data_IF_185344743084
#
_entry.id   IF_185344743084
#
_cell.length_a   1.000
_cell.length_b   1.000
_cell.length_c   1.000
_cell.angle_alpha   90.00
_cell.angle_beta   90.00
_cell.angle_gamma   90.00
#
_symmetry.space_group_name_H-M   'P 1'
#
loop_
_entity.id
_entity.type
_entity.pdbx_description
1 polymer ?
#
# COMPACT_ATOMS: atom_id res chain seq x y z
N UNK A 1 -33.06 -10.99 10.24
CA UNK A 1 -31.97 -9.86 9.85
C UNK A 1 -30.66 -10.01 11.08
N UNK A 2 -29.60 -10.32 11.09
CA UNK A 2 -28.22 -10.29 11.80
C UNK A 2 -28.01 -8.57 11.93
N UNK A 3 -27.59 -7.83 12.63
CA UNK A 3 -27.85 -6.25 12.57
C UNK A 3 -26.19 -6.13 12.15
N UNK A 4 -26.69 -5.64 10.59
CA UNK A 4 -24.95 -5.58 10.13
C UNK A 4 -24.33 -4.50 10.60
N UNK A 5 -23.00 -4.94 11.40
CA UNK A 5 -22.02 -4.96 12.19
C UNK A 5 -21.51 -3.12 11.12
N UNK A 6 -21.52 -2.18 11.31
CA UNK A 6 -20.24 -0.98 10.69
C UNK A 6 -19.38 -1.12 11.73
N UNK A 7 -18.01 -1.24 10.27
CA UNK A 7 -16.81 -0.93 11.09
C UNK A 7 -16.46 0.56 11.01
N UNK A 8 -15.31 1.10 11.28
CA UNK A 8 -15.03 2.31 11.56
C UNK A 8 -13.29 2.26 11.16
N UNK A 9 -13.23 3.55 10.19
CA UNK A 9 -11.73 3.90 9.84
C UNK A 9 -11.36 5.40 10.41
N UNK A 10 -10.82 5.51 11.08
CA UNK A 10 -10.29 7.25 11.97
C UNK A 10 -11.85 8.11 11.96
N UNK A 11 -12.50 7.33 12.79
CA UNK A 11 -14.14 8.01 12.98
C UNK A 11 -14.72 7.91 11.77
N UNK A 12 -14.69 7.44 10.91
CA UNK A 12 -15.66 7.23 9.32
C UNK A 12 -16.45 6.07 9.52
N UNK A 13 -17.68 5.93 9.77
CA UNK A 13 -18.51 4.84 9.18
C UNK A 13 -18.09 4.41 8.02
N UNK A 14 -18.57 3.19 8.19
CA UNK A 14 -18.28 2.48 6.87
C UNK A 14 -19.31 1.05 7.43
N UNK A 15 -20.09 1.01 5.82
CA UNK A 15 -21.27 0.31 6.39
C UNK A 15 -22.54 0.33 4.78
N UNK A 16 -23.24 -0.60 5.28
CA UNK A 16 -23.92 -1.20 4.10
C UNK A 16 -25.32 0.46 3.40
N UNK A 17 -25.02 1.59 4.76
CA UNK A 17 -25.77 2.57 4.65
C UNK A 17 -24.93 3.48 4.81
N UNK A 18 -24.14 3.51 4.53
CA UNK A 18 -22.67 5.03 4.84
C UNK A 18 -22.36 5.17 2.81
N UNK A 19 -22.06 6.37 3.73
CA UNK A 19 -21.43 6.60 1.77
C UNK A 19 -20.18 6.21 1.44
N UNK A 20 -19.63 5.34 0.36
CA UNK A 20 -18.90 4.51 -0.20
C UNK A 20 -17.86 5.17 0.29
N UNK A 21 -16.90 4.30 0.84
CA UNK A 21 -14.93 4.87 1.12
C UNK A 21 -14.21 4.67 0.15
N UNK A 22 -13.95 5.56 -0.75
CA UNK A 22 -13.08 5.16 -1.59
C UNK A 22 -11.76 5.46 -1.31
N UNK A 23 -10.96 4.14 -1.64
CA UNK A 23 -9.50 4.44 -1.77
C UNK A 23 -8.62 4.47 -2.63
N UNK A 24 -7.81 5.02 -2.83
CA UNK A 24 -7.12 5.35 -4.17
C UNK A 24 -5.50 4.80 -3.69
N UNK A 25 -4.85 3.69 -5.16
CA UNK A 25 -3.68 2.99 -4.67
C UNK A 25 -3.09 3.77 -5.54
N UNK A 26 -1.58 4.04 -4.68
CA UNK A 26 -0.54 4.97 -5.14
C UNK A 26 0.22 3.86 -5.79
N UNK A 27 0.14 2.51 -5.13
CA UNK A 27 1.09 1.45 -5.73
C UNK A 27 2.49 1.51 -6.28
N UNK A 28 3.24 1.38 -7.16
CA UNK A 28 4.68 1.52 -7.81
C UNK A 28 4.53 2.55 -8.68
N UNK A 29 3.22 3.48 -8.81
CA UNK A 29 3.26 4.40 -9.97
C UNK A 29 4.24 5.44 -9.66
N UNK A 30 4.61 5.78 -8.70
CA UNK A 30 5.43 6.84 -8.11
C UNK A 30 6.74 6.40 -8.95
N UNK A 31 7.42 5.47 -9.36
CA UNK A 31 8.16 5.39 -10.09
C UNK A 31 10.02 6.04 -9.66
N UNK A 32 9.98 5.90 -8.21
CA UNK A 32 10.97 5.95 -7.42
C UNK A 32 10.99 7.81 -7.36
N UNK A 33 10.19 8.17 -7.06
CA UNK A 33 10.25 9.83 -7.58
C UNK A 33 9.05 10.05 -6.19
N UNK A 34 9.65 10.85 -5.45
CA UNK A 34 8.58 11.23 -3.90
C UNK A 34 7.49 12.68 -4.38
N UNK A 35 8.19 13.59 -5.04
CA UNK A 35 6.80 14.65 -5.97
C UNK A 35 6.06 13.62 -6.80
N UNK A 36 6.12 12.96 -7.61
CA UNK A 36 5.28 11.95 -8.40
C UNK A 36 4.23 11.74 -7.23
N UNK A 37 4.74 10.75 -6.28
CA UNK A 37 4.14 10.15 -5.27
C UNK A 37 2.93 11.46 -4.85
N UNK A 38 3.70 12.46 -4.09
CA UNK A 38 2.57 13.37 -3.45
C UNK A 38 1.59 14.18 -4.47
N UNK A 39 2.04 14.34 -6.15
CA UNK A 39 1.32 14.43 -7.30
C UNK A 39 -0.01 13.27 -7.37
N UNK A 40 0.20 11.69 -7.07
CA UNK A 40 -0.55 11.09 -7.21
C UNK A 40 -1.85 10.96 -6.20
N UNK A 41 -1.29 11.48 -4.57
CA UNK A 41 -1.97 11.99 -3.35
C UNK A 41 -3.15 12.95 -3.75
N UNK A 42 -2.46 14.26 -4.59
CA UNK A 42 -2.97 15.01 -5.16
C UNK A 42 -4.32 14.83 -6.08
N UNK A 43 -3.82 14.41 -6.82
CA UNK A 43 -4.71 13.72 -7.85
C UNK A 43 -5.67 13.41 -7.36
N UNK A 44 -5.68 12.26 -6.66
CA UNK A 44 -6.49 10.98 -5.86
C UNK A 44 -7.53 12.00 -4.78
N UNK A 45 -7.02 12.91 -4.41
CA UNK A 45 -7.90 13.82 -3.40
C UNK A 45 -8.79 14.63 -4.43
N UNK A 46 -8.16 15.33 -4.95
CA UNK A 46 -9.04 16.18 -6.37
C UNK A 46 -10.01 15.09 -6.96
N UNK A 47 -9.87 13.89 -7.15
CA UNK A 47 -10.74 12.95 -7.90
C UNK A 47 -12.00 12.23 -6.59
N UNK A 48 -11.73 12.66 -5.37
CA UNK A 48 -12.84 12.44 -4.26
C UNK A 48 -12.31 11.52 -3.63
N UNK A 49 -11.25 10.82 -3.65
CA UNK A 49 -10.62 9.35 -3.14
C UNK A 49 -11.24 9.99 -1.49
N UNK A 50 -11.24 8.82 -0.15
CA UNK A 50 -10.80 9.31 1.12
C UNK A 50 -9.49 9.06 1.86
N UNK A 51 -9.31 8.16 0.96
CA UNK A 51 -8.23 7.43 1.10
C UNK A 51 -6.92 7.29 0.11
N UNK A 52 -5.44 6.94 0.41
CA UNK A 52 -4.92 6.60 -0.24
C UNK A 52 -3.99 5.48 0.41
N UNK A 53 -3.56 4.06 -0.80
CA UNK A 53 -2.92 2.86 -0.21
C UNK A 53 -1.35 2.88 -0.78
N UNK A 54 -0.58 2.52 0.20
CA UNK A 54 0.85 2.28 -0.14
C UNK A 54 0.77 0.63 -0.22
N UNK A 55 2.04 0.47 -0.93
CA UNK A 55 2.44 -1.46 -0.04
C UNK A 55 4.47 -0.67 0.55
N UNK A 56 4.01 -1.74 1.92
CA UNK A 56 5.30 -1.17 2.83
C UNK A 56 5.99 -2.77 2.38
N UNK A 57 6.98 -2.82 1.71
CA UNK A 57 7.97 -4.16 1.84
C UNK A 57 9.17 -3.34 1.38
N UNK A 58 10.27 -4.61 1.70
CA UNK A 58 11.34 -4.46 0.34
C UNK A 58 11.76 -5.66 -0.14
N UNK A 59 12.36 -5.36 -1.25
CA UNK A 59 12.79 -7.06 -2.08
C UNK A 59 13.27 -7.98 -1.05
N UNK A 60 14.10 -7.57 0.07
CA UNK A 60 14.67 -8.73 1.34
C UNK A 60 13.50 -9.03 1.86
N UNK A 61 11.90 -8.81 1.52
CA UNK A 61 11.70 -9.67 2.78
C UNK A 61 10.43 -10.27 1.69
N UNK A 62 10.16 -9.54 0.40
CA UNK A 62 8.80 -10.37 -0.73
C UNK A 62 9.57 -11.20 -1.65
N UNK A 63 10.80 -11.31 -1.46
CA UNK A 63 11.41 -12.96 -2.49
C UNK A 63 13.10 -12.93 -2.37
N UNK A 64 13.55 -14.08 -3.05
CA UNK A 64 14.86 -14.34 -2.74
C UNK A 64 15.65 -13.55 -4.04
N UNK A 65 16.75 -12.85 -3.71
CA UNK A 65 17.79 -12.53 -4.91
C UNK A 65 18.19 -13.63 -5.51
N UNK A 66 17.69 -14.74 -6.83
CA UNK A 66 17.90 -15.48 -7.17
C UNK A 66 17.62 -15.26 -8.99
N UNK A 67 18.45 -16.27 -9.48
CA UNK A 67 18.00 -15.97 -11.16
C UNK A 67 17.72 -17.44 -11.34
N UNK A 68 17.61 -18.24 -10.95
CA UNK A 68 16.67 -19.27 -11.25
C UNK A 68 15.55 -19.13 -11.74
N UNK A 69 15.00 -19.99 -12.77
CA UNK A 69 13.89 -19.27 -14.02
C UNK A 69 12.60 -19.18 -12.98
N UNK A 70 12.43 -19.73 -11.89
CA UNK A 70 10.96 -19.68 -11.22
C UNK A 70 10.96 -17.88 -10.77
N UNK A 71 11.92 -17.50 -10.72
CA UNK A 71 12.39 -16.19 -10.13
C UNK A 71 12.28 -15.06 -11.24
N UNK A 72 12.17 -15.47 -12.15
CA UNK A 72 12.02 -14.62 -13.62
C UNK A 72 10.55 -14.56 -14.18
N UNK A 73 10.43 -13.28 -14.36
CA UNK A 73 9.34 -12.31 -15.03
C UNK A 73 9.35 -13.23 -16.20
N UNK A 74 7.97 -13.93 -16.75
CA UNK A 74 7.32 -14.65 -17.72
C UNK A 74 6.63 -13.96 -17.86
N UNK A 75 6.08 -13.17 -18.57
CA UNK A 75 4.15 -12.71 -18.83
C UNK A 75 3.82 -11.94 -20.14
N UNK A 76 5.09 -11.47 -21.05
CA UNK A 76 4.30 -10.69 -22.01
C UNK A 76 4.65 -8.91 -21.33
N UNK A 77 6.03 -8.84 -20.12
CA UNK A 77 5.46 -7.52 -19.95
C UNK A 77 6.57 -6.73 -20.21
N UNK A 78 6.75 -5.53 -20.17
CA UNK A 78 7.97 -4.63 -20.10
C UNK A 78 9.41 -4.90 -18.70
N UNK A 79 8.75 -6.09 -18.16
CA UNK A 79 9.68 -6.62 -17.48
C UNK A 79 10.44 -7.97 -17.44
N UNK A 80 9.58 -8.44 -18.58
CA UNK A 80 10.24 -9.52 -18.97
C UNK A 80 11.78 -9.98 -18.67
N UNK A 81 12.32 -11.39 -18.50
CA UNK A 81 13.73 -11.28 -18.07
C UNK A 81 14.56 -10.98 -16.76
N UNK A 82 14.10 -9.56 -16.61
CA UNK A 82 13.91 -9.59 -14.98
C UNK A 82 13.89 -10.40 -13.69
N UNK A 83 14.34 -10.30 -12.60
CA UNK A 83 14.17 -11.64 -11.53
C UNK A 83 12.95 -10.20 -10.79
N UNK A 84 12.30 -11.05 -10.18
CA UNK A 84 10.96 -10.68 -9.45
C UNK A 84 12.07 -9.66 -8.06
N UNK A 85 13.04 -9.95 -7.59
CA UNK A 85 13.97 -9.18 -6.86
C UNK A 85 14.38 -7.68 -7.52
N UNK A 86 15.20 -7.36 -8.57
CA UNK A 86 15.34 -6.14 -9.37
C UNK A 86 13.61 -5.82 -9.46
N UNK A 87 12.42 -5.93 -9.83
CA UNK A 87 11.48 -5.51 -9.86
C UNK A 87 10.54 -4.43 -8.50
N UNK A 88 10.61 -5.32 -7.63
CA UNK A 88 10.65 -4.81 -6.08
C UNK A 88 11.59 -3.73 -5.59
N UNK A 89 13.04 -4.02 -5.85
CA UNK A 89 13.60 -3.22 -5.05
C UNK A 89 13.17 -1.71 -6.28
N UNK A 90 12.53 -1.83 -7.21
CA UNK A 90 12.17 -0.49 -7.89
C UNK A 90 11.02 -0.04 -7.67
N UNK A 91 10.16 -1.26 -7.39
CA UNK A 91 8.49 -0.95 -7.03
C UNK A 91 8.19 -0.50 -6.00
N UNK A 92 9.63 -0.87 -4.82
CA UNK A 92 8.95 -1.01 -3.37
C UNK A 92 8.84 1.14 -3.06
N UNK A 93 8.02 1.46 -2.47
CA UNK A 93 8.14 2.86 -1.97
C UNK A 93 9.07 2.81 -0.64
N UNK A 94 9.71 3.50 -0.64
CA UNK A 94 10.99 4.36 -0.15
C UNK A 94 10.18 4.10 1.42
N UNK A 95 10.80 3.53 2.82
CA UNK A 95 10.43 3.56 3.93
C UNK A 95 10.25 5.07 4.85
N UNK A 96 11.42 5.84 4.57
CA UNK A 96 11.54 7.31 4.79
C UNK A 96 10.62 8.51 4.14
N UNK A 97 9.52 7.90 3.32
CA UNK A 97 8.37 8.80 2.48
C UNK A 97 7.48 8.55 3.54
N UNK A 98 6.76 7.68 3.95
CA UNK A 98 5.10 6.94 4.34
C UNK A 98 5.24 8.36 5.75
N UNK A 99 6.12 8.66 6.14
CA UNK A 99 6.06 9.96 7.71
C UNK A 99 4.94 10.80 6.56
N UNK A 100 6.21 11.52 5.80
CA UNK A 100 5.58 12.83 4.77
C UNK A 100 4.36 12.94 4.22
N UNK A 101 4.64 11.48 3.50
CA UNK A 101 3.45 10.93 2.26
C UNK A 101 1.97 11.13 3.20
N UNK A 102 2.07 10.36 4.75
CA UNK A 102 0.93 10.27 5.12
C UNK A 102 0.47 11.90 5.94
N UNK A 103 1.65 12.73 6.40
CA UNK A 103 1.22 13.84 6.62
C UNK A 103 0.28 15.05 5.52
N UNK A 104 1.15 14.58 4.30
CA UNK A 104 0.23 15.38 3.26
C UNK A 104 -0.85 14.77 2.97
N UNK A 105 -1.30 13.61 2.80
CA UNK A 105 -2.84 12.89 3.06
C UNK A 105 -3.49 13.55 3.90
N UNK A 106 -3.02 13.66 5.12
CA UNK A 106 -3.98 13.92 6.25
C UNK A 106 -4.32 15.38 5.78
N UNK A 107 -3.27 16.59 5.85
CA UNK A 107 -3.20 17.83 5.79
C UNK A 107 -4.78 18.35 4.06
N UNK A 108 -5.27 17.37 3.31
CA UNK A 108 -6.12 16.92 1.89
C UNK A 108 -7.40 16.19 3.00
N UNK A 109 -7.22 15.97 4.30
CA UNK A 109 -8.53 15.60 4.72
C UNK A 109 -8.93 14.08 4.25
N UNK A 110 -7.23 13.60 3.66
CA UNK A 110 -7.65 11.76 3.45
C UNK A 110 -6.97 11.04 4.61
N UNK A 111 -7.24 10.13 4.68
CA UNK A 111 -6.16 9.02 5.22
C UNK A 111 -5.20 8.26 4.49
N UNK A 112 -4.27 7.93 5.46
CA UNK A 112 -3.22 6.96 4.68
C UNK A 112 -2.58 5.61 5.31
N UNK A 113 -3.12 4.87 4.76
CA UNK A 113 -2.21 3.10 4.69
C UNK A 113 -1.81 2.44 4.11
N UNK A 114 -1.55 1.85 4.57
CA UNK A 114 -1.06 0.53 3.72
C UNK A 114 -1.06 -1.21 4.26
N UNK A 115 -0.36 -1.56 2.99
CA UNK A 115 -0.01 -3.03 3.27
C UNK A 115 1.13 -3.54 3.81
N UNK A 116 1.18 -4.15 4.53
CA UNK A 116 2.75 -4.59 5.28
C UNK A 116 2.72 -5.97 4.32
N UNK A 117 3.53 -6.19 4.20
CA UNK A 117 4.02 -7.79 3.83
C UNK A 117 4.87 -8.58 4.61
N UNK A 118 5.56 -8.23 5.75
CA UNK A 118 6.08 -9.00 6.53
C UNK A 118 5.96 -8.06 8.57
N UNK A 119 6.53 -8.72 9.17
CA UNK A 119 6.54 -8.03 10.44
C UNK A 119 7.00 -6.96 11.23
N UNK A 120 8.01 -6.55 10.17
CA UNK A 120 8.69 -5.17 9.82
C UNK A 120 8.12 -4.23 9.84
N UNK A 121 7.47 -4.67 8.49
CA UNK A 121 6.38 -3.59 7.96
C UNK A 121 5.17 -3.29 8.67
N UNK A 122 4.79 -3.71 9.67
CA UNK A 122 4.09 -4.01 10.51
C UNK A 122 4.21 -2.67 11.57
N UNK A 123 5.47 -3.33 12.16
CA UNK A 123 6.41 -2.59 13.45
C UNK A 123 6.76 -1.18 12.66
N UNK A 124 7.12 -1.10 11.44
CA UNK A 124 6.86 0.44 11.13
C UNK A 124 5.57 1.19 11.04
N UNK A 125 4.42 0.30 10.65
CA UNK A 125 3.67 1.39 10.13
C UNK A 125 2.77 1.79 11.45
N UNK A 126 2.61 0.90 12.51
CA UNK A 126 2.65 0.96 13.79
C UNK A 126 3.56 2.64 14.65
N UNK A 127 4.23 2.61 14.17
CA UNK A 127 5.58 3.75 14.82
C UNK A 127 4.69 4.93 13.34
N UNK A 128 4.15 5.21 12.95
CA UNK A 128 3.49 6.01 11.75
C UNK A 128 1.89 6.29 12.64
N UNK A 129 1.20 5.22 13.26
CA UNK A 129 -0.46 5.49 13.75
C UNK A 129 -1.18 5.23 12.37
N UNK A 130 -1.17 4.66 11.65
CA UNK A 130 -2.16 4.00 10.48
C UNK A 130 -3.17 3.89 11.07
N UNK A 131 -4.34 4.27 10.37
CA UNK A 131 -5.78 3.82 10.58
C UNK A 131 -6.31 2.56 10.38
N UNK A 132 -5.77 1.48 9.63
CA UNK A 132 -6.06 0.10 9.03
C UNK A 132 -4.80 -0.12 8.55
N UNK A 133 -5.29 -1.22 7.99
CA UNK A 133 -4.21 -2.39 7.55
C UNK A 133 -5.39 -2.80 6.44
N UNK A 134 -3.97 -2.89 4.94
CA UNK A 134 -5.08 -4.34 4.32
C UNK A 134 -3.49 -5.41 3.80
N UNK A 135 -4.72 -6.63 4.44
CA UNK A 135 -4.00 -7.65 4.25
C UNK A 135 -3.86 -7.88 2.87
N UNK A 136 -3.07 -8.19 2.12
CA UNK A 136 -2.82 -8.42 0.77
C UNK A 136 -3.92 -10.23 0.22
N UNK A 137 -3.84 -10.54 -0.42
CA UNK A 137 -4.29 -11.89 -0.76
C UNK A 137 -3.20 -13.00 -0.76
N UNK A 138 -2.01 -12.85 -0.81
CA UNK A 138 -1.64 -13.74 -0.27
C UNK A 138 -0.70 -14.10 1.39
N UNK A 139 -0.95 -12.77 1.55
CA UNK A 139 -0.40 -12.94 2.91
C UNK A 139 -1.31 -13.08 4.01
N UNK A 140 -3.36 -13.28 3.36
CA UNK A 140 -3.93 -13.61 4.03
C UNK A 140 -4.30 -15.12 4.93
N UNK A 141 -3.29 -16.09 4.13
CA UNK A 141 -3.00 -17.46 4.66
C UNK A 141 -1.20 -16.98 5.53
N UNK A 142 -0.91 -16.49 5.72
CA UNK A 142 0.55 -15.68 7.06
C UNK A 142 0.07 -15.47 8.09
N UNK A 143 -0.40 -16.65 9.01
CA UNK A 143 -1.45 -16.60 10.29
C UNK A 143 -0.02 -15.70 11.44
N UNK A 144 1.08 -16.15 11.11
CA UNK A 144 1.20 -14.83 11.55
C UNK A 144 2.04 -13.45 11.53
N UNK A 145 1.66 -13.51 10.21
CA UNK A 145 1.66 -12.02 10.12
C UNK A 145 0.42 -11.36 10.29
#
# INVERSE_FOLDING_TARGET
MAPQKNIQINGRLIGAHQPTYIIAELSANHHQSFDRAVEIIQQAHRAGADAVKLQTYTADTLTLDSHQPHFKIQGGTVWDGKSFYELYQKASTPWEWHAELKSIANQLGMDLFSSPFDATAVEFLETLDVPAYKIASFEIIDVPL
#
